data_IF_603605040308
#
_entry.id   IF_603605040308
#
_cell.length_a   1.000
_cell.length_b   1.000
_cell.length_c   1.000
_cell.angle_alpha   90.00
_cell.angle_beta   90.00
_cell.angle_gamma   90.00
#
_symmetry.space_group_name_H-M   'P 1'
#
loop_
_entity.id
_entity.type
_entity.pdbx_description
1 polymer ?
#
# COMPACT_ATOMS: atom_id res chain seq x y z
N UNK A 1 -2.20 5.75 10.82
CA UNK A 1 -1.02 5.74 11.64
C UNK A 1 -0.23 6.02 10.51
N UNK A 2 1.28 6.51 10.43
CA UNK A 2 1.95 6.78 9.10
C UNK A 2 3.61 6.90 9.46
N UNK A 3 4.43 6.16 8.82
CA UNK A 3 5.61 5.84 8.90
C UNK A 3 6.41 6.94 7.42
N UNK A 4 7.92 7.52 7.44
CA UNK A 4 8.27 8.10 6.80
C UNK A 4 9.37 7.23 6.49
N UNK A 5 9.91 6.79 4.91
CA UNK A 5 10.85 6.20 5.04
C UNK A 5 11.83 7.00 3.70
N UNK A 6 12.84 6.90 4.00
CA UNK A 6 14.04 7.18 3.38
C UNK A 6 14.47 7.01 2.33
N UNK A 7 13.89 7.74 0.87
CA UNK A 7 13.84 7.49 -0.47
C UNK A 7 14.08 8.78 -1.17
N UNK A 8 14.12 8.83 -2.35
CA UNK A 8 14.07 9.76 -3.25
C UNK A 8 13.86 10.00 -4.87
N UNK A 9 12.75 9.85 -5.33
CA UNK A 9 13.02 10.02 -6.77
C UNK A 9 13.06 11.36 -7.19
N UNK A 10 13.62 11.60 -8.13
CA UNK A 10 13.66 13.08 -9.29
C UNK A 10 12.17 13.12 -10.00
N UNK A 11 12.22 14.63 -10.10
CA UNK A 11 11.14 15.00 -11.00
C UNK A 11 11.16 14.63 -12.66
N UNK A 12 12.52 13.86 -13.10
CA UNK A 12 12.42 13.09 -14.33
C UNK A 12 12.05 11.93 -14.31
N UNK A 13 11.83 11.24 -12.90
CA UNK A 13 11.88 10.21 -12.47
C UNK A 13 12.97 9.28 -12.43
N UNK A 14 14.60 9.63 -12.06
CA UNK A 14 15.63 8.92 -11.78
C UNK A 14 15.52 8.80 -10.58
N UNK A 15 16.58 8.21 -9.78
CA UNK A 15 16.82 7.90 -8.66
C UNK A 15 17.74 8.61 -7.99
N UNK A 16 17.19 9.39 -6.96
CA UNK A 16 18.14 10.28 -6.64
C UNK A 16 18.74 9.78 -5.57
N UNK A 17 17.51 9.39 -4.50
CA UNK A 17 18.25 8.53 -3.34
C UNK A 17 17.42 6.99 -3.06
N UNK A 18 18.25 5.91 -3.02
CA UNK A 18 17.71 4.94 -3.02
C UNK A 18 16.77 4.54 -1.97
N UNK A 19 15.91 3.73 -1.87
CA UNK A 19 14.66 2.87 -0.96
C UNK A 19 15.96 2.69 -0.04
N UNK A 20 15.33 3.26 0.89
CA UNK A 20 16.09 2.38 2.73
C UNK A 20 15.19 1.00 3.00
N UNK A 21 15.97 0.09 2.43
CA UNK A 21 15.09 -0.97 2.78
C UNK A 21 15.03 -1.59 4.12
N UNK A 22 15.86 -1.23 5.24
CA UNK A 22 16.01 -1.42 6.60
C UNK A 22 14.55 -1.09 7.18
N UNK A 23 14.51 0.39 6.80
CA UNK A 23 13.54 1.30 7.34
C UNK A 23 12.22 0.70 7.42
N UNK A 24 12.04 0.26 5.91
CA UNK A 24 10.55 -0.67 5.82
C UNK A 24 10.41 -1.91 6.61
N UNK A 25 11.55 -2.59 6.26
CA UNK A 25 11.18 -3.96 7.34
C UNK A 25 11.12 -3.57 8.99
N UNK A 26 11.72 -2.85 9.39
CA UNK A 26 11.60 -2.09 10.82
C UNK A 26 10.35 -1.67 11.18
N UNK A 27 9.86 -0.84 9.63
CA UNK A 27 8.18 -0.58 10.64
C UNK A 27 7.28 -1.88 10.38
N UNK A 28 7.49 -3.18 9.59
CA UNK A 28 6.19 -4.22 9.95
C UNK A 28 5.93 -5.05 10.96
N UNK A 29 6.84 -5.17 12.15
CA UNK A 29 6.75 -5.45 13.22
C UNK A 29 5.87 -4.52 13.99
N UNK A 30 5.95 -3.43 14.08
CA UNK A 30 4.90 -2.34 14.49
C UNK A 30 3.87 -2.52 13.95
N UNK A 31 3.51 -2.28 12.48
CA UNK A 31 2.15 -2.62 11.77
C UNK A 31 1.57 -3.44 12.39
N UNK A 32 2.07 -4.60 12.27
CA UNK A 32 1.24 -6.17 12.67
C UNK A 32 1.37 -6.03 14.26
N UNK A 33 2.13 -5.48 15.02
CA UNK A 33 1.41 -5.16 16.67
C UNK A 33 0.41 -4.48 16.63
N UNK A 34 0.00 -3.17 15.91
CA UNK A 34 -0.87 -2.53 16.00
C UNK A 34 -2.07 -3.14 15.54
N UNK A 35 -2.37 -4.09 15.04
CA UNK A 35 -3.62 -4.96 14.40
C UNK A 35 -3.76 -4.59 12.92
N UNK A 36 -2.52 -3.56 12.22
CA UNK A 36 -2.31 -3.13 11.01
C UNK A 36 -3.10 -4.41 10.13
N UNK A 37 -3.85 -4.17 8.91
CA UNK A 37 -4.57 -5.19 7.63
C UNK A 37 -4.24 -4.79 6.21
N UNK A 38 -4.24 -3.73 6.11
CA UNK A 38 -4.17 -2.69 4.83
C UNK A 38 -3.14 -1.51 5.27
N UNK A 39 -2.58 -1.39 4.12
CA UNK A 39 -1.03 0.07 4.05
C UNK A 39 -1.50 0.63 2.49
N UNK A 40 -1.50 1.44 2.56
CA UNK A 40 -1.62 2.64 1.63
C UNK A 40 -0.25 3.23 1.48
N UNK A 41 0.84 2.87 -0.21
CA UNK A 41 2.20 3.11 0.22
C UNK A 41 2.27 4.58 -0.99
N UNK A 42 2.74 5.66 -0.67
CA UNK A 42 2.60 7.06 -1.38
C UNK A 42 4.48 7.70 -1.19
N UNK A 43 4.56 7.47 -2.43
CA UNK A 43 6.27 8.37 -2.89
C UNK A 43 6.27 9.43 -3.80
N UNK A 44 6.75 10.86 -3.44
CA UNK A 44 7.16 11.84 -4.62
C UNK A 44 7.67 11.31 -6.22
N UNK A 45 7.31 11.51 -6.78
CA UNK A 45 7.00 11.11 -8.47
C UNK A 45 6.93 10.04 -8.62
N UNK A 46 6.35 8.99 -7.52
CA UNK A 46 5.91 7.72 -8.10
C UNK A 46 5.02 7.41 -9.36
N UNK A 47 4.53 8.35 -9.48
CA UNK A 47 3.43 8.33 -10.53
C UNK A 47 4.32 8.53 -12.05
N UNK A 48 5.77 8.97 -11.76
CA UNK A 48 6.87 8.87 -12.93
C UNK A 48 7.64 6.97 -12.73
N UNK A 49 8.31 7.24 -11.72
CA UNK A 49 9.00 5.81 -11.62
C UNK A 49 8.17 5.08 -10.07
N UNK A 50 7.32 4.10 -10.02
CA UNK A 50 6.62 3.72 -8.92
C UNK A 50 7.84 2.28 -8.62
N UNK A 51 8.91 2.22 -9.04
CA UNK A 51 10.16 1.51 -8.51
C UNK A 51 10.55 0.94 -6.50
N UNK A 52 10.13 2.16 -6.13
CA UNK A 52 10.11 2.26 -5.10
C UNK A 52 8.84 1.81 -4.02
N UNK A 53 7.92 2.36 -4.81
CA UNK A 53 6.39 1.91 -4.21
C UNK A 53 6.48 0.40 -4.18
N UNK A 54 6.93 -0.38 -5.78
CA UNK A 54 6.89 -1.93 -5.71
C UNK A 54 7.68 -2.40 -4.88
N UNK A 55 9.10 -2.41 -4.65
CA UNK A 55 9.85 -2.57 -3.67
C UNK A 55 9.36 -2.97 -2.31
N UNK A 56 8.37 -1.56 -2.21
CA UNK A 56 8.03 -1.83 -0.40
C UNK A 56 7.23 -2.31 -0.51
N UNK A 57 6.07 -2.81 -1.60
CA UNK A 57 5.11 -3.49 -1.69
C UNK A 57 5.97 -5.36 -1.24
N UNK A 58 6.40 -5.25 -1.95
CA UNK A 58 7.43 -7.08 -1.98
C UNK A 58 7.92 -6.71 -0.88
N UNK A 59 8.58 -6.25 -0.33
CA UNK A 59 9.51 -6.30 1.08
C UNK A 59 7.93 -6.79 2.26
N UNK A 60 7.28 -5.68 2.30
CA UNK A 60 5.79 -5.49 3.18
C UNK A 60 4.95 -7.22 2.99
N UNK A 61 5.23 -8.25 1.79
CA UNK A 61 4.40 -9.08 1.53
C UNK A 61 5.39 -10.72 2.19
N UNK A 62 7.00 -9.92 1.59
CA UNK A 62 7.86 -11.12 2.19
C UNK A 62 7.50 -11.24 3.61
N UNK A 63 7.24 -10.16 4.32
CA UNK A 63 7.44 -9.99 6.02
C UNK A 63 6.28 -10.25 7.02
N UNK A 64 5.35 -9.83 5.64
CA UNK A 64 3.61 -10.05 6.26
C UNK A 64 2.74 -10.60 5.25
N UNK A 65 2.34 -11.63 4.51
CA UNK A 65 1.82 -12.28 3.31
C UNK A 65 0.47 -12.13 3.55
N UNK A 66 -0.61 -11.65 4.53
CA UNK A 66 -1.68 -11.01 4.92
C UNK A 66 -1.93 -9.93 4.69
N UNK A 67 -0.85 -9.01 4.49
CA UNK A 67 -1.17 -7.42 4.78
C UNK A 67 -1.73 -7.23 3.26
N UNK A 68 -2.99 -6.35 3.37
CA UNK A 68 -3.56 -5.95 1.95
C UNK A 68 -2.47 -4.36 1.55
N UNK A 69 -1.41 -4.42 0.75
CA UNK A 69 -0.81 -3.15 0.08
C UNK A 69 -1.68 -2.25 -0.84
N UNK A 70 -1.67 -1.12 -1.09
CA UNK A 70 -2.35 -0.40 -2.38
C UNK A 70 -1.10 0.66 -2.24
N UNK A 71 -0.57 0.48 -3.41
CA UNK A 71 0.61 1.69 -4.23
C UNK A 71 -0.39 2.69 -4.75
N UNK A 72 0.42 3.81 -4.36
CA UNK A 72 -0.56 5.60 -4.49
C UNK A 72 -0.50 5.35 -5.93
N UNK A 73 0.48 5.40 -7.07
CA UNK A 73 0.66 5.16 -8.75
C UNK A 73 0.00 4.15 -9.40
N UNK A 74 -0.60 3.04 -8.51
CA UNK A 74 -1.64 2.52 -9.00
C UNK A 74 -3.08 2.98 -9.19
N UNK A 75 -3.31 3.51 -8.19
CA UNK A 75 -4.72 3.83 -8.12
C UNK A 75 -5.38 5.59 -8.69
N UNK A 76 -3.98 6.12 -8.65
CA UNK A 76 -4.55 7.52 -9.16
C UNK A 76 -2.91 7.83 -9.33
N UNK A 77 -2.48 7.65 -11.21
CA UNK A 77 -1.18 8.15 -11.34
C UNK A 77 -0.85 9.73 -11.61
N UNK A 78 -1.80 10.46 -10.32
CA UNK A 78 -1.26 11.93 -11.23
C UNK A 78 -0.52 12.58 -10.31
N UNK A 79 -0.05 13.49 -11.38
CA UNK A 79 1.39 14.58 -10.14
C UNK A 79 0.99 15.15 -9.17
N UNK A 80 0.03 15.43 -8.79
CA UNK A 80 -0.77 16.12 -7.18
C UNK A 80 -0.65 14.63 -5.97
N UNK A 81 0.62 15.05 -5.43
CA UNK A 81 0.59 14.11 -4.00
C UNK A 81 -0.24 13.78 -3.83
N UNK A 82 -1.46 14.97 -2.95
CA UNK A 82 -1.62 14.82 -1.91
C UNK A 82 -3.57 14.58 -2.56
N UNK A 83 -3.72 14.43 -3.63
CA UNK A 83 -5.29 13.94 -4.28
C UNK A 83 -4.49 12.87 -4.15
N UNK A 84 -3.32 11.90 -4.72
CA UNK A 84 -2.71 11.05 -5.21
C UNK A 84 -2.92 10.33 -3.61
N UNK A 85 -2.37 10.42 -2.77
CA UNK A 85 -2.28 9.90 -1.41
C UNK A 85 -3.59 9.34 -0.64
N UNK A 86 -3.96 10.90 -0.68
CA UNK A 86 -5.41 10.82 0.02
C UNK A 86 -7.06 9.51 -0.57
N UNK A 87 -6.80 9.35 -1.84
CA UNK A 87 -7.26 8.46 -3.15
C UNK A 87 -6.74 6.53 -2.54
N UNK A 88 -5.37 6.93 -2.78
CA UNK A 88 -4.44 5.24 -2.30
C UNK A 88 -5.31 5.59 -0.59
N UNK A 89 -5.16 6.36 0.69
CA UNK A 89 -5.79 6.07 1.82
C UNK A 89 -6.85 5.41 1.46
N UNK A 90 -8.02 5.83 1.57
CA UNK A 90 -9.42 5.43 1.18
C UNK A 90 -9.13 4.13 0.59
N UNK A 91 -8.42 3.96 -0.37
CA UNK A 91 -8.90 2.39 -0.93
C UNK A 91 -8.53 1.86 0.08
N UNK A 92 -6.75 1.71 0.71
CA UNK A 92 -6.79 0.86 1.41
C UNK A 92 -7.40 0.75 2.57
N UNK A 93 -8.38 1.87 3.18
CA UNK A 93 -9.37 1.45 3.98
C UNK A 93 -10.69 0.70 3.88
N UNK A 94 -10.71 1.41 2.70
CA UNK A 94 -12.37 0.42 2.13
C UNK A 94 -11.77 -0.97 1.58
N UNK A 95 -10.98 -1.42 0.95
CA UNK A 95 -10.71 -2.65 0.66
C UNK A 95 -11.09 -3.44 1.84
N UNK A 96 -10.55 -3.97 2.79
CA UNK A 96 -10.51 -4.76 3.99
C UNK A 96 -12.21 -4.79 4.13
N UNK A 97 -12.72 -3.95 4.24
CA UNK A 97 -14.26 -4.12 4.52
C UNK A 97 -15.07 -4.54 3.75
N UNK A 98 -14.50 -4.09 1.91
CA UNK A 98 -15.80 -4.95 1.22
C UNK A 98 -15.13 -6.38 1.00
N UNK A 99 -13.95 -6.52 0.87
CA UNK A 99 -13.48 -7.99 1.09
C UNK A 99 -14.06 -9.10 1.92
N UNK A 100 -14.89 -7.92 3.29
CA UNK A 100 -15.15 -8.79 4.07
C UNK A 100 -16.79 -9.28 3.95
N UNK A 101 -17.25 -7.97 3.49
CA UNK A 101 -18.80 -7.88 2.78
C UNK A 101 -19.02 -8.99 1.75
N UNK A 102 -17.77 -9.04 0.32
CA UNK A 102 -18.16 -9.75 -0.32
C UNK A 102 -18.03 -11.18 0.04
N UNK A 103 -16.81 -11.81 0.78
CA UNK A 103 -17.29 -13.31 1.82
C UNK A 103 -17.93 -13.47 2.64
N UNK A 104 -19.10 -12.48 2.88
CA UNK A 104 -20.11 -13.16 3.93
C UNK A 104 -20.89 -13.35 3.23
N UNK A 105 -21.31 -12.22 1.92
CA UNK A 105 -22.73 -12.37 1.19
C UNK A 105 -22.08 -13.86 0.47
N UNK A 106 -20.85 -14.25 -0.21
CA UNK A 106 -20.50 -15.50 -1.06
C UNK A 106 -20.88 -16.87 0.33
N UNK A 107 -20.60 -16.80 1.11
CA UNK A 107 -21.20 -17.54 2.11
C UNK A 107 -22.80 -17.84 2.11
N UNK A 108 -22.81 -17.14 2.36
CA UNK A 108 -24.88 -16.87 2.57
C UNK A 108 -25.46 -17.89 1.12
N UNK A 109 -24.79 -17.32 0.16
CA UNK A 109 -25.29 -18.08 -1.16
C UNK A 109 -24.59 -19.01 -1.10
N UNK A 110 -23.93 -19.54 -1.27
CA UNK A 110 -23.82 -20.94 -1.29
C UNK A 110 -24.58 -21.62 -0.09
N UNK A 111 -25.03 -21.38 0.98
CA UNK A 111 -25.51 -21.79 1.76
C UNK A 111 -26.91 -21.78 1.49
N UNK A 112 -27.56 -20.76 0.74
CA UNK A 112 -28.78 -20.71 -0.27
C UNK A 112 -28.82 -21.87 -1.58
N UNK A 113 -27.66 -22.49 -1.78
CA UNK A 113 -27.20 -23.53 -2.90
C UNK A 113 -27.27 -22.71 -4.28
N UNK A 114 -26.89 -21.35 -3.92
CA UNK A 114 -26.09 -20.76 -5.57
C UNK A 114 -24.24 -20.57 -5.71
#
# INVERSE_FOLDING_TARGET
MRYGITERITATGDVLLPLDEKQVRLCVPKLANAGVRSIAVGFLHSYRNSVHEERVREILLEEAPNMEVTLSSEVSPEMREFERISTACANAYVQPLMSRHLRALNDLLRDVGF
#
